data_IF_099070319399
#
_entry.id   IF_099070319399
#
_cell.length_a   1.000
_cell.length_b   1.000
_cell.length_c   1.000
_cell.angle_alpha   90.00
_cell.angle_beta   90.00
_cell.angle_gamma   90.00
#
_symmetry.space_group_name_H-M   'P 1'
#
loop_
_entity.id
_entity.type
_entity.pdbx_description
1 polymer ?
#
# COMPACT_ATOMS: atom_id res chain seq x y z
N UNK A 1 -19.23 15.39 -5.01
CA UNK A 1 -18.59 14.01 -4.73
C UNK A 1 -18.63 14.27 -2.82
N UNK A 2 -19.63 13.52 -2.38
CA UNK A 2 -18.96 13.48 -0.34
C UNK A 2 -17.73 13.29 -0.31
N UNK A 3 -17.13 13.76 0.39
CA UNK A 3 -15.73 13.91 0.95
C UNK A 3 -15.63 12.35 1.41
N UNK A 4 -16.81 12.04 2.22
CA UNK A 4 -16.78 10.26 2.73
C UNK A 4 -16.54 9.68 1.29
N UNK A 5 -17.21 9.44 0.46
CA UNK A 5 -17.30 8.98 -0.60
C UNK A 5 -15.79 8.98 -1.48
N UNK A 6 -15.34 9.98 -1.54
CA UNK A 6 -13.64 9.81 -1.76
C UNK A 6 -12.85 9.77 -0.87
N UNK A 7 -12.96 9.18 0.43
CA UNK A 7 -11.73 8.54 1.52
C UNK A 7 -12.27 7.36 1.05
N UNK A 8 -13.34 6.78 0.98
CA UNK A 8 -13.88 5.29 0.82
C UNK A 8 -13.17 4.97 -0.28
N UNK A 9 -13.71 5.26 -1.74
CA UNK A 9 -13.19 5.79 -3.26
C UNK A 9 -11.27 4.76 -2.70
N UNK A 10 -10.58 6.01 -2.10
CA UNK A 10 -8.93 6.28 -1.97
C UNK A 10 -9.05 4.63 -0.83
N UNK A 11 -9.21 4.35 0.08
CA UNK A 11 -9.32 2.61 0.46
C UNK A 11 -9.39 1.66 0.02
N UNK A 12 -10.65 1.57 -1.23
CA UNK A 12 -10.46 0.43 -1.98
C UNK A 12 -9.18 0.28 -2.93
N UNK A 13 -8.97 1.52 -3.73
CA UNK A 13 -8.11 1.83 -4.72
C UNK A 13 -6.36 1.34 -3.87
N UNK A 14 -6.10 1.83 -2.54
CA UNK A 14 -5.66 1.37 -2.21
C UNK A 14 -5.15 -0.42 -1.33
N UNK A 15 -6.64 -0.77 -1.57
CA UNK A 15 -6.67 -2.03 -1.17
C UNK A 15 -6.12 -2.86 -2.67
N UNK A 16 -7.11 -2.66 -3.95
CA UNK A 16 -7.14 -3.31 -4.78
C UNK A 16 -5.47 -3.25 -4.99
N UNK A 17 -4.62 -2.34 -5.07
CA UNK A 17 -3.35 -1.97 -5.34
C UNK A 17 -2.82 -3.25 -4.47
N UNK A 18 -2.98 -3.11 -3.42
CA UNK A 18 -2.02 -4.65 -2.30
C UNK A 18 -2.38 -5.63 -2.90
N UNK A 19 -3.45 -6.26 -3.67
CA UNK A 19 -4.04 -7.34 -3.92
C UNK A 19 -3.56 -7.56 -5.11
N UNK A 20 -3.48 -6.57 -5.95
CA UNK A 20 -2.63 -6.69 -7.26
C UNK A 20 -1.22 -6.98 -7.24
N UNK A 21 -0.82 -6.30 -6.33
CA UNK A 21 1.11 -6.91 -6.07
C UNK A 21 1.15 -8.21 -5.42
N UNK A 22 0.29 -8.53 -4.67
CA UNK A 22 0.13 -10.09 -4.46
C UNK A 22 0.28 -11.08 -5.52
N UNK A 23 -0.94 -10.48 -6.42
CA UNK A 23 -0.99 -11.54 -7.31
C UNK A 23 -0.36 -10.91 -8.78
N UNK A 24 0.92 -9.98 -8.77
CA UNK A 24 1.48 -9.76 -10.03
C UNK A 24 2.69 -11.23 -9.85
N UNK A 25 3.27 -11.80 -8.84
CA UNK A 25 3.92 -13.05 -8.97
C UNK A 25 3.13 -14.23 -9.77
N UNK A 26 1.84 -14.42 -10.01
CA UNK A 26 1.14 -15.63 -10.11
C UNK A 26 0.78 -15.18 -11.20
N UNK A 27 0.43 -13.80 -12.28
CA UNK A 27 -0.06 -13.65 -13.21
C UNK A 27 0.57 -13.22 -14.35
N UNK A 28 1.49 -12.82 -13.74
CA UNK A 28 2.67 -11.50 -14.45
C UNK A 28 3.53 -13.03 -15.46
N UNK A 29 3.14 -12.85 -17.12
CA UNK A 29 3.64 -13.54 -17.99
C UNK A 29 5.49 -13.90 -17.63
N UNK A 30 6.16 -15.23 -17.56
CA UNK A 30 7.17 -15.14 -17.26
C UNK A 30 8.25 -14.87 -18.40
N UNK A 31 8.63 -13.92 -18.63
CA UNK A 31 9.73 -13.27 -19.68
C UNK A 31 10.96 -13.18 -19.10
N UNK A 32 12.04 -13.27 -20.09
CA UNK A 32 13.34 -13.71 -19.76
C UNK A 32 14.01 -14.63 -18.99
N UNK A 33 15.12 -14.48 -18.75
CA UNK A 33 16.23 -16.02 -17.77
C UNK A 33 15.16 -15.55 -16.44
N UNK A 34 15.58 -16.55 -15.57
CA UNK A 34 15.33 -16.71 -14.07
C UNK A 34 15.22 -15.65 -13.43
N UNK A 35 16.50 -14.69 -13.56
CA UNK A 35 16.97 -13.49 -13.00
C UNK A 35 15.88 -12.56 -13.42
N UNK A 36 16.06 -12.20 -14.81
CA UNK A 36 15.19 -11.08 -15.22
C UNK A 36 13.60 -11.62 -14.91
N UNK A 37 13.00 -12.59 -14.85
CA UNK A 37 11.79 -13.05 -14.49
C UNK A 37 11.51 -12.26 -13.32
N UNK A 38 12.37 -12.44 -11.93
CA UNK A 38 12.52 -12.67 -11.59
C UNK A 38 11.95 -10.89 -10.56
N UNK A 39 13.55 -9.97 -11.04
CA UNK A 39 13.08 -8.72 -11.16
C UNK A 39 12.32 -7.95 -11.54
N UNK A 40 11.13 -8.51 -12.74
CA UNK A 40 10.39 -7.66 -13.18
C UNK A 40 8.99 -7.85 -12.41
N UNK A 41 9.02 -9.22 -12.10
CA UNK A 41 7.80 -9.34 -10.74
C UNK A 41 7.98 -8.41 -9.71
N UNK A 42 9.51 -8.38 -9.41
CA UNK A 42 9.98 -6.89 -7.98
C UNK A 42 9.30 -6.35 -8.14
N UNK A 43 9.99 -5.57 -9.53
CA UNK A 43 9.26 -4.24 -9.87
C UNK A 43 8.20 -3.64 -9.79
N UNK A 44 7.35 -4.65 -10.64
CA UNK A 44 5.59 -4.55 -10.78
C UNK A 44 4.88 -4.29 -9.13
N UNK A 45 5.51 -5.04 -8.39
CA UNK A 45 4.93 -5.18 -7.08
C UNK A 45 5.23 -3.90 -6.41
N UNK A 46 6.80 -3.71 -6.18
CA UNK A 46 7.46 -2.52 -5.86
C UNK A 46 6.30 -1.11 -6.30
N UNK A 47 6.17 -1.20 -7.44
CA UNK A 47 5.56 -0.01 -8.37
C UNK A 47 4.14 -0.06 -7.73
N UNK A 48 3.67 -1.04 -7.57
CA UNK A 48 1.95 -1.09 -7.25
C UNK A 48 2.21 -0.53 -5.60
N UNK A 49 3.09 -1.24 -4.94
CA UNK A 49 3.33 -0.34 -3.60
C UNK A 49 3.42 1.28 -3.45
N UNK A 50 4.60 1.61 -4.41
CA UNK A 50 4.32 3.44 -4.10
C UNK A 50 3.61 3.50 -4.45
N UNK A 51 2.57 3.30 -5.37
CA UNK A 51 1.00 3.84 -6.13
C UNK A 51 0.24 3.79 -4.94
N UNK A 52 0.26 2.33 -4.26
CA UNK A 52 -0.42 2.07 -2.78
C UNK A 52 -0.14 3.28 -1.48
N UNK A 53 1.15 3.23 -1.71
CA UNK A 53 1.75 4.36 -0.47
C UNK A 53 1.61 5.60 -0.93
N UNK A 54 0.78 6.09 -1.66
CA UNK A 54 0.64 7.83 -2.28
C UNK A 54 -1.05 7.37 -2.00
N UNK A 55 -1.59 6.53 -2.51
CA UNK A 55 -3.11 6.58 -2.16
C UNK A 55 -3.32 6.87 -0.33
N UNK A 56 -2.52 5.98 -0.03
CA UNK A 56 -2.62 5.87 1.48
C UNK A 56 -2.82 7.00 2.73
N UNK A 57 -1.49 7.98 2.17
CA UNK A 57 -1.46 9.07 2.66
C UNK A 57 -2.36 10.21 2.06
N UNK A 58 -3.33 9.65 1.12
CA UNK A 58 -4.08 10.73 0.39
C UNK A 58 -5.51 10.16 1.33
N UNK A 59 -5.39 9.23 1.61
CA UNK A 59 -6.45 8.48 2.17
C UNK A 59 -6.55 9.02 3.73
N UNK A 60 -5.30 9.30 4.11
CA UNK A 60 -5.31 9.21 5.76
C UNK A 60 -5.81 10.98 5.72
N UNK A 61 -4.35 11.88 4.75
CA UNK A 61 -4.98 13.54 5.20
C UNK A 61 -6.41 13.46 4.49
N UNK A 62 -7.05 13.16 3.73
CA UNK A 62 -8.88 13.36 3.49
C UNK A 62 -9.73 12.89 4.33
N UNK A 63 -8.76 11.80 5.10
CA UNK A 63 -9.81 11.54 6.40
C UNK A 63 -10.09 11.98 7.00
N UNK A 64 -8.74 12.90 7.97
CA UNK A 64 -8.65 13.27 9.21
C UNK A 64 -9.32 14.70 8.88
N UNK A 65 -10.12 15.06 7.92
CA UNK A 65 -11.30 16.07 7.82
C UNK A 65 -12.32 15.75 8.07
N UNK A 66 -12.84 14.33 7.94
CA UNK A 66 -14.34 14.01 8.61
C UNK A 66 -14.43 14.56 10.05
N UNK A 67 -15.86 14.40 10.12
CA UNK A 67 -16.21 14.83 11.59
C UNK A 67 -15.68 13.11 12.55
N UNK A 68 -15.26 14.20 14.01
CA UNK A 68 -15.13 13.08 15.30
C UNK A 68 -15.90 12.25 15.11
N UNK A 69 -15.48 10.73 15.76
CA UNK A 69 -16.16 9.97 15.39
C UNK A 69 -16.74 9.09 14.25
N UNK A 70 -16.51 9.48 12.75
CA UNK A 70 -16.52 9.02 11.68
C UNK A 70 -16.01 7.77 11.29
N UNK A 71 -16.01 6.65 11.22
CA UNK A 71 -15.64 5.22 10.96
C UNK A 71 -14.27 5.54 9.82
N UNK A 72 -14.77 5.93 8.95
CA UNK A 72 -13.82 6.18 8.10
C UNK A 72 -12.17 7.17 8.33
N UNK A 73 -12.36 8.14 9.47
CA UNK A 73 -11.50 9.01 10.17
C UNK A 73 -10.63 7.84 10.83
N UNK A 74 -11.40 6.69 11.68
CA UNK A 74 -10.10 5.68 11.91
C UNK A 74 -9.57 4.82 10.94
N UNK A 75 -10.54 4.15 9.95
CA UNK A 75 -9.91 3.41 8.51
C UNK A 75 -8.88 4.48 7.91
N UNK A 76 -8.60 5.52 7.97
CA UNK A 76 -7.93 5.92 7.19
C UNK A 76 -6.63 6.20 8.05
N UNK A 77 -6.39 5.15 9.15
CA UNK A 77 -4.83 5.07 9.83
C UNK A 77 -4.71 3.71 9.10
N UNK A 78 -4.89 3.08 8.77
CA UNK A 78 -4.47 1.67 8.54
C UNK A 78 -3.81 1.65 7.53
N UNK A 79 -3.70 2.82 6.19
CA UNK A 79 -2.63 2.53 5.41
C UNK A 79 -1.55 3.09 6.01
N UNK A 80 -1.76 3.93 6.96
CA UNK A 80 0.13 4.79 7.72
C UNK A 80 0.67 3.50 8.17
N UNK A 81 -0.10 2.92 9.39
CA UNK A 81 0.18 2.05 10.01
C UNK A 81 0.91 0.69 9.25
N UNK A 82 -0.04 0.34 8.29
CA UNK A 82 0.77 -0.83 7.88
C UNK A 82 2.12 -0.53 7.01
N UNK A 83 2.21 1.05 6.37
CA UNK A 83 3.46 1.01 5.76
C UNK A 83 4.61 1.67 7.17
N UNK A 84 4.11 2.18 8.45
CA UNK A 84 5.14 2.05 9.53
C UNK A 84 5.54 1.15 9.89
N UNK A 85 4.46 -0.27 9.79
CA UNK A 85 4.89 -1.22 10.10
C UNK A 85 5.87 -2.33 9.14
N UNK A 86 5.27 -2.20 7.68
CA UNK A 86 6.26 -2.64 7.06
C UNK A 86 7.62 -1.89 7.08
N UNK A 87 7.71 -0.39 6.90
CA UNK A 87 9.44 -0.16 7.49
C UNK A 87 10.24 -0.74 8.73
N UNK A 88 8.89 -0.81 9.31
CA UNK A 88 9.99 -1.43 10.95
C UNK A 88 10.38 -2.79 10.69
N UNK A 89 9.65 -3.53 10.07
CA UNK A 89 9.84 -4.88 10.17
C UNK A 89 10.91 -4.97 8.73
N UNK A 90 11.35 -4.01 7.89
CA UNK A 90 12.60 -3.93 6.94
C UNK A 90 13.68 -3.54 7.77
N UNK A 91 13.36 -2.49 9.13
CA UNK A 91 14.52 -1.66 9.47
C UNK A 91 15.00 -2.43 10.54
N UNK A 92 13.95 -3.12 11.56
CA UNK A 92 14.34 -3.95 12.46
C UNK A 92 15.65 -4.42 12.75
N UNK A 93 16.27 -5.77 12.03
CA UNK A 93 17.71 -6.17 11.54
C UNK A 93 18.69 -5.58 11.71
N UNK A 94 18.53 -4.15 10.85
CA UNK A 94 19.54 -3.48 10.86
C UNK A 94 19.97 -2.86 12.15
N UNK A 95 19.05 -2.25 12.79
CA UNK A 95 19.08 -1.31 14.19
C UNK A 95 19.52 -2.44 15.24
N UNK A 96 19.73 -3.72 15.46
CA UNK A 96 20.01 -4.59 16.43
C UNK A 96 21.47 -4.47 16.18
N UNK A 97 22.27 -4.25 17.88
CA UNK A 97 23.57 -4.69 17.61
C UNK A 97 23.87 -6.67 17.32
N UNK A 98 24.82 -6.24 16.05
CA UNK A 98 25.38 -7.73 15.62
C UNK A 98 26.53 -8.70 16.94
#
# INVERSE_FOLDING_TARGET
>A
MTRARLVLGLLVAWFVLHALALMAFSWVAPTGDGFTRGMNRLLLAVGLQMAAAVLGVAAFVLGRALPPGHRLRRIAWVPLILAGLLVLAIAAPFALPR
#
